data_IF_386957949630
#
_entry.id   IF_386957949630
#
_cell.length_a   1.000
_cell.length_b   1.000
_cell.length_c   1.000
_cell.angle_alpha   90.00
_cell.angle_beta   90.00
_cell.angle_gamma   90.00
#
_symmetry.space_group_name_H-M   'P 1'
#
loop_
_entity.id
_entity.type
_entity.pdbx_description
1 polymer ?
#
# COMPACT_ATOMS: atom_id res chain seq x y z
N UNK A 1 -22.97 47.15 38.33
CA UNK A 1 -22.22 46.42 36.96
C UNK A 1 -21.62 45.41 37.59
N UNK A 2 -20.06 46.06 38.49
CA UNK A 2 -19.44 44.39 38.66
C UNK A 2 -20.53 43.35 39.19
N UNK A 3 -21.62 43.36 40.19
CA UNK A 3 -22.33 42.98 40.75
C UNK A 3 -23.38 41.59 39.76
N UNK A 4 -23.77 42.38 38.53
CA UNK A 4 -24.64 41.68 38.08
C UNK A 4 -24.04 41.23 36.86
N UNK A 5 -22.44 41.35 36.89
CA UNK A 5 -21.33 40.62 35.71
C UNK A 5 -20.94 38.87 36.61
N UNK A 6 -20.82 39.38 37.85
CA UNK A 6 -20.56 37.94 39.17
C UNK A 6 -22.16 37.07 39.10
N UNK A 7 -23.25 37.97 39.09
CA UNK A 7 -24.73 36.94 39.32
C UNK A 7 -24.71 36.48 37.38
N UNK A 8 -24.64 36.87 36.36
CA UNK A 8 -24.73 36.37 35.41
C UNK A 8 -23.36 35.15 35.21
N UNK A 9 -22.40 35.63 35.39
CA UNK A 9 -21.30 34.28 35.32
C UNK A 9 -21.80 33.12 36.28
N UNK A 10 -22.18 33.13 37.77
CA UNK A 10 -22.78 32.23 38.44
C UNK A 10 -24.04 31.89 38.05
N UNK A 11 -24.83 31.93 36.82
CA UNK A 11 -26.11 31.88 36.58
C UNK A 11 -25.45 30.99 35.34
N UNK A 12 -24.27 31.34 34.51
CA UNK A 12 -23.90 30.46 33.75
C UNK A 12 -23.23 29.27 34.42
N UNK A 13 -22.22 29.57 35.30
CA UNK A 13 -21.42 28.37 35.64
C UNK A 13 -22.35 27.75 37.42
N UNK A 14 -23.40 27.86 37.18
CA UNK A 14 -24.40 27.68 38.69
C UNK A 14 -25.25 26.53 38.09
N UNK A 15 -24.65 24.75 37.61
CA UNK A 15 -24.65 23.79 37.34
C UNK A 15 -24.58 23.10 38.65
N UNK A 16 -25.21 22.13 39.11
CA UNK A 16 -25.08 21.54 40.02
C UNK A 16 -23.40 20.81 39.57
N UNK A 17 -22.64 20.45 40.80
CA UNK A 17 -21.19 19.78 40.06
C UNK A 17 -22.04 18.83 39.23
N UNK A 18 -22.77 17.93 39.58
CA UNK A 18 -22.98 16.81 38.26
C UNK A 18 -23.47 17.46 37.03
N UNK A 19 -23.91 18.65 36.83
CA UNK A 19 -23.96 18.84 35.09
C UNK A 19 -22.61 19.03 34.42
N UNK A 20 -21.61 20.01 35.04
CA UNK A 20 -20.05 20.07 34.55
C UNK A 20 -19.62 18.44 34.78
N UNK A 21 -19.54 17.26 35.62
CA UNK A 21 -19.16 16.54 35.33
C UNK A 21 -19.69 15.57 34.01
N UNK A 22 -20.91 15.52 33.87
CA UNK A 22 -21.87 15.14 33.33
C UNK A 22 -21.04 15.40 31.40
N UNK A 23 -21.04 16.95 31.58
CA UNK A 23 -20.83 17.48 30.39
C UNK A 23 -19.12 17.32 30.25
N UNK A 24 -18.78 17.26 30.54
CA UNK A 24 -17.24 16.68 30.20
C UNK A 24 -17.10 14.80 30.21
N UNK A 25 -17.99 14.76 30.95
CA UNK A 25 -17.80 13.09 30.49
C UNK A 25 -18.17 13.06 28.66
N UNK A 26 -19.18 13.63 28.39
CA UNK A 26 -19.65 13.55 27.41
C UNK A 26 -19.06 13.72 26.11
N UNK A 27 -17.96 14.96 26.70
CA UNK A 27 -16.75 15.55 25.61
C UNK A 27 -15.60 14.50 25.58
N UNK A 28 -15.24 13.47 27.00
CA UNK A 28 -13.87 12.93 27.00
C UNK A 28 -14.34 11.60 26.05
N UNK A 29 -15.93 11.59 26.42
CA UNK A 29 -16.72 10.13 25.46
C UNK A 29 -16.25 10.11 23.98
N UNK A 30 -16.63 11.63 23.53
CA UNK A 30 -16.55 11.61 22.24
C UNK A 30 -15.10 12.06 21.57
N UNK A 31 -14.07 12.61 22.51
CA UNK A 31 -12.58 12.34 22.00
C UNK A 31 -12.18 11.01 21.85
N UNK A 32 -12.81 10.36 22.80
CA UNK A 32 -11.75 9.21 22.68
C UNK A 32 -12.99 8.30 21.68
N UNK A 33 -13.84 8.36 21.17
CA UNK A 33 -14.59 8.09 20.14
C UNK A 33 -13.89 7.98 19.04
N UNK A 34 -13.25 9.63 18.64
CA UNK A 34 -12.34 10.20 17.31
C UNK A 34 -11.12 9.31 17.47
N UNK A 35 -10.56 9.00 18.39
CA UNK A 35 -9.22 8.47 19.03
C UNK A 35 -9.08 7.43 18.31
N UNK A 36 -10.37 6.15 18.82
CA UNK A 36 -10.44 5.00 18.65
C UNK A 36 -10.62 4.47 17.05
N UNK A 37 -11.71 5.55 16.59
CA UNK A 37 -11.22 5.30 14.99
C UNK A 37 -10.43 5.35 14.42
N UNK A 38 -9.83 6.96 14.84
CA UNK A 38 -8.05 6.77 14.40
C UNK A 38 -7.38 5.81 14.20
N UNK A 39 -6.93 5.08 15.75
CA UNK A 39 -6.11 3.89 16.42
C UNK A 39 -7.04 2.83 14.86
N UNK A 40 -8.15 2.32 15.11
CA UNK A 40 -8.94 1.48 13.87
C UNK A 40 -8.25 1.25 12.20
N UNK A 41 -7.70 2.28 12.07
CA UNK A 41 -7.45 2.67 10.76
C UNK A 41 -6.04 1.75 10.22
N UNK A 42 -5.14 1.97 11.64
CA UNK A 42 -4.09 0.75 11.11
C UNK A 42 -4.03 -0.97 11.00
N UNK A 43 -5.30 -1.06 11.82
CA UNK A 43 -6.10 -2.61 11.83
C UNK A 43 -6.27 -3.05 10.88
N UNK A 44 -7.27 -1.99 10.32
CA UNK A 44 -8.13 -2.14 8.64
C UNK A 44 -6.97 -2.47 8.03
N UNK A 45 -6.31 -1.41 8.14
CA UNK A 45 -5.48 -1.46 6.17
C UNK A 45 -4.72 -2.88 6.39
N UNK A 46 -4.29 -3.32 7.64
CA UNK A 46 -3.18 -4.49 7.98
C UNK A 46 -4.24 -5.86 7.88
N UNK A 47 -5.28 -5.79 7.83
CA UNK A 47 -6.40 -7.03 7.38
C UNK A 47 -6.63 -6.99 5.84
N UNK A 48 -6.97 -5.48 5.44
CA UNK A 48 -7.02 -5.27 4.02
C UNK A 48 -5.84 -6.16 3.43
N UNK A 49 -4.80 -6.15 3.70
CA UNK A 49 -3.29 -6.29 3.32
C UNK A 49 -3.35 -7.73 3.16
N UNK A 50 -3.75 -8.67 4.15
CA UNK A 50 -3.59 -9.98 4.72
C UNK A 50 -4.50 -10.74 3.94
N UNK A 51 -6.08 -9.85 3.48
CA UNK A 51 -7.23 -10.20 2.60
C UNK A 51 -6.42 -10.43 0.91
N UNK A 52 -5.93 -9.76 0.89
CA UNK A 52 -5.16 -9.25 -0.55
C UNK A 52 -4.17 -10.45 -1.26
N UNK A 53 -3.40 -10.45 0.28
CA UNK A 53 -2.62 -11.59 0.07
C UNK A 53 -2.94 -13.21 -0.18
N UNK A 54 -4.12 -12.93 0.51
CA UNK A 54 -4.52 -14.31 0.02
C UNK A 54 -5.32 -14.96 -1.09
N UNK A 55 -6.29 -13.58 -1.62
CA UNK A 55 -6.98 -13.24 -2.48
C UNK A 55 -5.44 -13.70 -3.70
N UNK A 56 -4.47 -12.99 -3.68
CA UNK A 56 -3.23 -12.89 -4.62
C UNK A 56 -2.87 -14.31 -4.85
N UNK A 57 -2.98 -15.25 -3.51
CA UNK A 57 -2.46 -16.43 -3.39
C UNK A 57 -3.39 -17.45 -4.12
N UNK A 58 -4.96 -17.00 -4.12
CA UNK A 58 -5.98 -18.27 -4.56
C UNK A 58 -6.39 -17.68 -5.92
N UNK A 59 -5.36 -16.73 -6.63
CA UNK A 59 -5.65 -16.31 -8.12
C UNK A 59 -4.62 -17.02 -9.15
N UNK A 60 -5.13 -18.12 -9.46
CA UNK A 60 -4.36 -19.03 -10.28
C UNK A 60 -4.11 -18.57 -11.45
N UNK A 61 -5.03 -18.22 -11.87
CA UNK A 61 -4.45 -16.69 -13.17
C UNK A 61 -3.14 -16.04 -12.84
N UNK A 62 -2.91 -15.28 -11.70
CA UNK A 62 -1.52 -14.53 -11.93
C UNK A 62 -0.56 -15.17 -11.74
N UNK A 63 -0.73 -16.80 -10.78
CA UNK A 63 0.41 -17.20 -10.38
C UNK A 63 0.70 -18.33 -11.60
N UNK A 64 -0.18 -18.72 -12.81
CA UNK A 64 0.30 -19.20 -13.68
C UNK A 64 1.17 -18.00 -14.90
N UNK A 65 0.81 -16.54 -14.58
CA UNK A 65 1.35 -15.67 -15.68
C UNK A 65 2.60 -15.32 -15.40
N UNK A 66 3.08 -15.14 -13.69
CA UNK A 66 3.87 -14.96 -12.83
C UNK A 66 4.66 -16.04 -12.79
N UNK A 67 4.14 -17.17 -12.91
CA UNK A 67 5.21 -18.53 -13.51
C UNK A 67 6.12 -18.23 -14.54
N UNK A 68 4.89 -18.19 -16.02
CA UNK A 68 5.56 -18.08 -17.43
C UNK A 68 6.78 -17.09 -17.87
N UNK A 69 6.77 -15.72 -16.51
CA UNK A 69 7.94 -14.53 -16.51
C UNK A 69 8.69 -14.93 -15.71
N UNK A 70 8.69 -16.19 -14.49
CA UNK A 70 9.10 -16.32 -13.96
C UNK A 70 10.54 -17.53 -14.60
N UNK A 71 9.92 -18.28 -15.19
CA UNK A 71 10.71 -19.17 -16.45
C UNK A 71 11.51 -18.06 -17.23
N UNK A 72 10.81 -17.51 -17.73
CA UNK A 72 12.18 -16.82 -19.09
C UNK A 72 12.79 -15.69 -18.27
N UNK A 73 12.89 -16.11 -16.68
CA UNK A 73 13.78 -14.67 -16.33
C UNK A 73 14.78 -15.98 -15.80
N UNK A 74 14.49 -17.40 -15.22
CA UNK A 74 15.18 -18.31 -15.17
C UNK A 74 15.92 -18.62 -16.14
N UNK A 75 16.20 -18.51 -17.35
CA UNK A 75 16.40 -18.91 -18.83
C UNK A 75 17.09 -17.94 -19.27
N UNK A 76 17.33 -16.78 -18.73
CA UNK A 76 18.08 -15.64 -18.69
C UNK A 76 17.67 -15.05 -20.14
N UNK A 77 16.66 -15.15 -20.51
CA UNK A 77 15.71 -14.24 -22.10
C UNK A 77 15.70 -12.56 -21.22
N UNK A 78 16.40 -12.20 -21.96
CA UNK A 78 16.37 -10.46 -21.97
C UNK A 78 14.88 -10.35 -22.48
N UNK A 79 14.03 -9.72 -21.75
CA UNK A 79 12.85 -9.17 -21.28
C UNK A 79 12.40 -7.68 -22.07
N UNK A 80 13.30 -7.21 -22.61
CA UNK A 80 13.76 -5.71 -23.61
C UNK A 80 13.06 -6.43 -24.85
N UNK A 81 13.65 -7.60 -25.44
CA UNK A 81 13.42 -7.86 -26.70
C UNK A 81 11.48 -8.12 -27.07
N UNK A 82 10.82 -8.19 -25.79
CA UNK A 82 9.56 -8.23 -25.69
C UNK A 82 9.02 -6.88 -26.56
N UNK A 83 9.56 -5.56 -26.27
CA UNK A 83 9.11 -4.45 -26.81
C UNK A 83 8.81 -4.15 -28.13
N UNK A 84 9.26 -5.03 -29.21
CA UNK A 84 8.97 -5.24 -30.16
C UNK A 84 7.22 -5.51 -30.46
N UNK A 85 6.84 -6.26 -29.58
CA UNK A 85 5.95 -6.76 -29.87
C UNK A 85 4.86 -5.83 -28.83
N UNK A 86 4.58 -4.44 -28.63
CA UNK A 86 4.08 -3.38 -27.88
C UNK A 86 2.38 -3.18 -28.72
N UNK A 87 3.11 -3.23 -30.38
CA UNK A 87 1.00 -2.80 -30.94
C UNK A 87 0.92 -4.04 -31.77
N UNK A 88 1.46 -5.03 -31.17
CA UNK A 88 0.67 -6.27 -31.53
C UNK A 88 0.39 -7.46 -30.61
N UNK A 89 -0.32 -8.49 -31.12
CA UNK A 89 -0.79 -9.43 -29.83
C UNK A 89 0.64 -10.30 -29.55
N UNK A 90 0.97 -10.30 -28.22
CA UNK A 90 1.72 -11.25 -28.22
C UNK A 90 1.62 -11.87 -26.80
N UNK A 91 1.77 -13.28 -26.09
CA UNK A 91 1.39 -13.52 -25.20
C UNK A 91 1.86 -13.47 -23.84
N UNK A 92 2.98 -13.36 -24.08
CA UNK A 92 4.35 -13.18 -22.98
C UNK A 92 4.42 -11.65 -22.69
N UNK A 93 4.29 -10.47 -23.66
CA UNK A 93 3.54 -9.17 -23.20
C UNK A 93 2.38 -9.20 -22.38
N UNK A 94 1.44 -9.87 -22.92
CA UNK A 94 0.29 -10.03 -22.31
C UNK A 94 0.30 -10.39 -21.23
N UNK A 95 1.11 -11.62 -20.89
CA UNK A 95 1.32 -12.04 -19.57
C UNK A 95 2.22 -11.26 -18.46
N UNK A 96 3.49 -10.25 -19.13
CA UNK A 96 4.35 -9.33 -18.15
C UNK A 96 3.17 -8.25 -18.17
N UNK A 97 2.06 -7.87 -19.09
CA UNK A 97 1.43 -6.37 -18.23
C UNK A 97 0.64 -6.92 -17.45
N UNK A 98 0.18 -8.28 -17.96
CA UNK A 98 -1.05 -8.42 -16.41
C UNK A 98 -0.30 -8.54 -15.27
N UNK A 99 0.72 -8.91 -15.26
CA UNK A 99 1.60 -9.41 -13.85
C UNK A 99 2.16 -7.71 -13.44
N UNK A 100 2.55 -6.89 -13.73
CA UNK A 100 2.63 -5.35 -13.83
C UNK A 100 1.95 -4.49 -13.45
N UNK A 101 0.84 -4.66 -13.76
CA UNK A 101 -0.68 -4.28 -13.60
C UNK A 101 -0.83 -4.36 -12.13
N UNK A 102 -1.14 -5.95 -11.96
CA UNK A 102 -1.23 -6.18 -10.52
C UNK A 102 -0.39 -5.37 -9.66
N UNK A 103 0.92 -5.13 -9.84
CA UNK A 103 1.79 -5.03 -9.07
C UNK A 103 1.72 -3.29 -9.07
N UNK A 104 1.66 -3.03 -9.70
CA UNK A 104 1.31 -1.31 -9.72
C UNK A 104 -0.05 -1.07 -9.27
N UNK A 105 -0.97 -1.93 -8.98
CA UNK A 105 -2.28 -1.60 -8.16
C UNK A 105 -1.88 -1.91 -6.44
N UNK A 106 -1.10 -2.52 -6.51
CA UNK A 106 -0.29 -2.86 -5.10
C UNK A 106 0.57 -1.57 -4.76
N UNK A 107 1.46 -1.36 -5.39
CA UNK A 107 2.35 0.01 -5.47
C UNK A 107 1.36 0.74 -4.87
N UNK A 108 0.50 1.34 -5.51
CA UNK A 108 -0.13 2.42 -5.68
C UNK A 108 -0.98 2.36 -4.44
N UNK A 109 -1.63 1.60 -4.09
CA UNK A 109 -2.51 1.08 -2.53
C UNK A 109 -1.49 1.27 -1.30
N UNK A 110 -0.25 1.23 -1.50
CA UNK A 110 0.67 1.09 0.05
C UNK A 110 1.30 2.48 -0.29
N UNK A 111 1.67 3.23 -1.44
CA UNK A 111 1.99 4.58 -1.59
C UNK A 111 0.49 5.48 -1.14
N UNK A 112 -0.42 5.08 -0.91
CA UNK A 112 -1.77 5.94 -0.55
C UNK A 112 -2.08 5.68 0.55
N UNK A 113 -1.56 4.58 1.57
CA UNK A 113 -1.40 3.93 2.85
C UNK A 113 -3.04 2.82 2.51
N UNK A 114 -3.33 2.81 1.56
CA UNK A 114 -4.62 2.05 1.72
C UNK A 114 -3.89 0.18 2.37
N UNK A 115 -2.68 0.14 1.84
CA UNK A 115 -2.05 -1.30 2.11
C UNK A 115 -1.21 -1.11 3.47
N UNK A 116 -0.76 -1.83 4.09
CA UNK A 116 0.06 -1.69 5.83
C UNK A 116 1.53 -2.49 4.69
N UNK A 117 2.46 -1.84 3.97
CA UNK A 117 3.66 -1.83 3.64
C UNK A 117 4.57 -3.09 4.56
N UNK A 118 4.70 -2.78 6.19
CA UNK A 118 5.67 -4.10 6.48
C UNK A 118 5.14 -5.04 5.69
N UNK A 119 3.63 -5.38 6.02
CA UNK A 119 3.28 -6.71 6.06
C UNK A 119 3.73 -7.21 4.51
N UNK A 120 3.10 -6.75 3.59
CA UNK A 120 3.28 -6.67 2.36
C UNK A 120 4.84 -7.15 2.08
N UNK A 121 5.52 -6.45 2.58
CA UNK A 121 7.52 -6.02 2.23
C UNK A 121 7.59 -7.45 2.67
N UNK A 122 7.29 -7.77 3.83
CA UNK A 122 7.63 -9.18 4.61
C UNK A 122 7.19 -10.39 4.26
N UNK A 123 6.26 -9.93 3.12
CA UNK A 123 5.82 -11.21 2.04
C UNK A 123 6.38 -11.04 0.71
N UNK A 124 6.64 -10.60 0.13
CA UNK A 124 7.03 -10.45 -1.05
C UNK A 124 7.96 -9.45 -1.32
N UNK A 125 8.85 -9.24 -0.58
CA UNK A 125 10.12 -7.93 -1.40
C UNK A 125 11.17 -8.73 -2.24
N UNK A 126 11.58 -9.71 -1.88
CA UNK A 126 12.44 -10.66 -2.83
C UNK A 126 11.74 -11.00 -4.12
N UNK A 127 10.71 -11.38 -4.35
CA UNK A 127 10.04 -11.54 -5.52
C UNK A 127 9.82 -10.47 -6.32
N UNK A 128 9.06 -9.62 -5.41
CA UNK A 128 9.18 -7.79 -6.15
C UNK A 128 10.52 -7.02 -6.81
N UNK A 129 11.28 -7.34 -5.97
CA UNK A 129 12.79 -6.72 -6.30
C UNK A 129 13.40 -7.95 -7.91
N UNK A 130 13.48 -9.13 -7.85
CA UNK A 130 13.71 -9.83 -8.75
C UNK A 130 13.18 -9.52 -10.01
N UNK A 131 11.85 -9.59 -9.89
CA UNK A 131 10.98 -9.19 -11.00
C UNK A 131 11.01 -7.58 -11.49
N UNK A 132 11.32 -6.64 -10.83
CA UNK A 132 11.38 -5.25 -11.65
C UNK A 132 12.82 -5.08 -11.93
N UNK A 133 13.78 -5.93 -11.51
CA UNK A 133 14.52 -5.89 -11.86
C UNK A 133 15.48 -6.05 -13.70
N UNK A 134 13.93 -7.35 -13.71
CA UNK A 134 14.26 -8.00 -15.00
C UNK A 134 13.65 -7.26 -16.16
N UNK A 135 12.34 -6.90 -15.68
CA UNK A 135 11.34 -6.21 -16.48
C UNK A 135 11.53 -4.62 -16.42
N UNK A 136 12.30 -3.74 -15.58
CA UNK A 136 12.58 -2.76 -15.67
C UNK A 136 13.37 -2.12 -17.02
N UNK A 137 13.94 -3.32 -17.71
CA UNK A 137 14.39 -2.00 -19.41
C UNK A 137 13.51 -2.39 -20.25
N UNK A 138 12.39 -3.65 -20.04
CA UNK A 138 11.21 -3.39 -20.88
C UNK A 138 10.18 -1.99 -20.60
N UNK A 139 10.14 -1.63 -19.71
CA UNK A 139 9.41 -0.43 -19.24
C UNK A 139 10.12 0.17 -19.58
N UNK A 140 11.45 0.61 -19.11
CA UNK A 140 11.94 1.80 -20.23
C UNK A 140 11.54 2.10 -21.50
N UNK A 141 12.21 0.91 -22.24
CA UNK A 141 11.88 0.81 -23.44
C UNK A 141 10.51 1.10 -23.66
N UNK A 142 9.26 0.81 -23.28
CA UNK A 142 7.80 1.05 -23.76
C UNK A 142 7.84 2.30 -23.74
N UNK A 143 8.22 2.83 -22.31
CA UNK A 143 7.92 4.44 -21.96
C UNK A 143 8.84 5.23 -23.25
N UNK A 144 9.74 4.89 -23.77
CA UNK A 144 10.48 5.75 -24.53
C UNK A 144 10.30 5.42 -25.96
N UNK A 145 8.92 4.38 -26.22
CA UNK A 145 8.21 4.43 -27.60
C UNK A 145 6.98 5.23 -27.51
N UNK A 146 6.60 4.96 -26.29
CA UNK A 146 4.98 5.83 -26.23
C UNK A 146 5.24 7.00 -25.71
N UNK A 147 6.41 7.60 -25.14
CA UNK A 147 6.39 9.01 -25.13
C UNK A 147 5.76 9.46 -23.63
N UNK A 148 5.49 8.64 -23.16
CA UNK A 148 4.62 8.65 -21.61
C UNK A 148 6.08 7.80 -20.78
N UNK A 149 6.30 8.85 -19.19
CA UNK A 149 6.85 8.06 -18.72
C UNK A 149 6.45 7.45 -17.37
N UNK A 150 5.19 7.69 -17.28
CA UNK A 150 4.16 7.32 -15.95
C UNK A 150 4.05 5.99 -16.32
N UNK A 151 4.35 5.38 -17.34
CA UNK A 151 4.09 3.69 -16.72
C UNK A 151 4.95 2.84 -16.17
N UNK A 152 3.81 2.59 -15.07
CA UNK A 152 4.82 1.43 -13.75
C UNK A 152 5.21 2.09 -12.87
N UNK A 153 5.56 3.73 -12.67
CA UNK A 153 5.99 4.18 -12.37
C UNK A 153 5.12 4.03 -10.57
N UNK A 154 4.50 3.51 -9.92
CA UNK A 154 4.29 2.96 -8.76
C UNK A 154 5.28 1.95 -8.24
N UNK A 155 5.23 0.70 -9.11
CA UNK A 155 6.28 -0.38 -8.61
C UNK A 155 7.89 0.24 -8.97
N UNK A 156 7.79 1.15 -9.71
CA UNK A 156 9.27 1.70 -9.66
C UNK A 156 9.38 2.26 -8.38
N UNK A 157 8.55 2.97 -7.94
CA UNK A 157 8.81 3.87 -6.40
C UNK A 157 8.83 2.88 -5.26
N UNK A 158 8.33 1.54 -5.36
CA UNK A 158 8.21 0.78 -4.69
C UNK A 158 9.50 0.34 -4.60
N UNK A 159 9.87 -0.43 -5.64
CA UNK A 159 11.29 -1.08 -5.39
C UNK A 159 12.23 -0.26 -5.30
N UNK A 160 12.32 0.51 -5.63
CA UNK A 160 13.72 1.79 -5.10
C UNK A 160 13.77 2.36 -4.08
N UNK A 161 12.39 1.87 -3.06
CA UNK A 161 11.59 2.50 -1.77
C UNK A 161 12.68 1.52 -0.84
N UNK A 162 12.74 -0.18 -1.23
CA UNK A 162 12.36 -1.14 -0.94
C UNK A 162 14.09 -1.58 -0.94
N UNK A 163 14.73 -1.73 -2.76
CA UNK A 163 16.34 -1.94 -2.50
C UNK A 163 17.29 -1.40 -1.33
N UNK A 164 17.15 0.02 -0.74
CA UNK A 164 17.32 0.90 -0.17
C UNK A 164 17.39 0.31 1.41
N UNK A 165 16.36 -0.60 1.64
CA UNK A 165 15.76 -1.15 2.84
C UNK A 165 15.51 -2.46 2.89
N UNK A 166 16.32 -3.52 2.47
CA UNK A 166 16.20 -4.47 2.29
C UNK A 166 15.18 -5.44 3.58
N UNK A 167 14.82 -6.51 3.41
CA UNK A 167 13.94 -7.01 4.96
C UNK A 167 15.44 -7.57 5.62
N UNK A 168 15.74 -7.36 6.77
CA UNK A 168 16.50 -7.83 7.58
C UNK A 168 16.45 -9.51 7.62
N UNK A 169 17.24 -9.86 7.95
CA UNK A 169 17.05 -11.38 8.27
C UNK A 169 16.85 -11.75 9.81
N UNK A 170 15.68 -12.66 10.04
CA UNK A 170 15.35 -12.60 11.25
C UNK A 170 16.37 -13.56 12.31
N UNK A 171 17.25 -12.89 12.63
CA UNK A 171 18.18 -13.96 14.02
C UNK A 171 17.16 -14.93 14.50
N UNK A 172 17.46 -16.00 14.58
CA UNK A 172 16.93 -16.81 15.23
C UNK A 172 17.77 -16.33 16.87
N UNK A 173 17.20 -16.94 18.08
CA UNK A 173 18.08 -16.64 19.09
C UNK A 173 18.27 -18.29 19.35
N UNK A 174 19.77 -18.27 19.75
CA UNK A 174 20.40 -19.39 19.99
C UNK A 174 19.95 -20.23 21.22
#
# INVERSE_FOLDING_TARGET
MEIEITKQANLILGGSYGFWVQTGAVILSAIAAVYVIYLNGKRERRRITIDLIIATEQDKVYKEKYASISKLINNDVCLVNYARFIDIEHEELKNIRYVLNRLEFIALGIRKKAFDEKIYKEYFCTNLLKIWKAVAPLVAEICRRKGVFTYYQEIEWLSNKWENKKVKRINSIK
#
